data_IF_055452823251
#
_entry.id   IF_055452823251
#
_cell.length_a   1.000
_cell.length_b   1.000
_cell.length_c   1.000
_cell.angle_alpha   90.00
_cell.angle_beta   90.00
_cell.angle_gamma   90.00
#
_symmetry.space_group_name_H-M   'P 1'
#
loop_
_entity.id
_entity.type
_entity.pdbx_description
1 polymer ?
#
# COMPACT_ATOMS: atom_id res chain seq x y z
N UNK A 1 -6.01 -23.92 28.83
CA UNK A 1 -5.09 -23.41 27.89
C UNK A 1 -6.45 -22.87 26.97
N UNK A 2 -7.01 -21.26 27.28
CA UNK A 2 -7.90 -21.17 26.88
C UNK A 2 -7.23 -19.93 26.13
N UNK A 3 -6.71 -19.29 25.08
CA UNK A 3 -6.28 -18.14 24.89
C UNK A 3 -7.49 -16.99 24.63
N UNK A 4 -7.24 -16.15 25.30
CA UNK A 4 -7.79 -14.57 25.03
C UNK A 4 -7.32 -13.76 24.58
N UNK A 5 -8.11 -13.95 22.99
CA UNK A 5 -8.10 -12.91 22.34
C UNK A 5 -8.47 -11.89 22.87
N UNK A 6 -7.33 -10.64 22.88
CA UNK A 6 -7.44 -9.13 23.35
C UNK A 6 -8.38 -8.42 22.45
N UNK A 7 -9.36 -8.59 22.89
CA UNK A 7 -10.74 -7.82 21.97
C UNK A 7 -10.04 -5.85 21.98
N UNK A 8 -8.92 -5.63 21.22
CA UNK A 8 -9.07 -3.88 21.27
C UNK A 8 -10.24 -3.02 20.86
N UNK A 9 -10.63 -2.46 21.53
CA UNK A 9 -11.40 -1.52 21.32
C UNK A 9 -11.44 -1.03 20.58
N UNK A 10 -12.79 -0.06 19.59
CA UNK A 10 -12.39 0.68 18.73
C UNK A 10 -12.34 1.88 19.27
N UNK A 11 -10.73 2.50 18.63
CA UNK A 11 -10.65 3.92 18.76
C UNK A 11 -11.50 4.53 17.96
N UNK A 12 -12.13 5.41 18.06
CA UNK A 12 -12.59 6.37 17.19
C UNK A 12 -11.44 7.64 17.08
N UNK A 13 -11.64 8.09 16.18
CA UNK A 13 -10.35 8.83 15.29
C UNK A 13 -10.98 10.26 15.43
N UNK A 14 -10.41 10.66 16.66
CA UNK A 14 -10.94 12.39 16.74
C UNK A 14 -9.47 13.16 16.56
N UNK A 15 -9.81 13.64 15.19
CA UNK A 15 -9.10 14.12 14.20
C UNK A 15 -8.01 15.38 15.42
N UNK A 16 -6.75 15.21 15.54
CA UNK A 16 -5.69 16.17 15.73
C UNK A 16 -4.30 15.16 15.84
N UNK A 17 -3.78 15.67 14.83
CA UNK A 17 -2.04 14.89 14.93
C UNK A 17 -1.58 15.33 15.98
N UNK A 18 -1.64 13.33 15.68
CA UNK A 18 -0.39 13.03 16.86
C UNK A 18 0.67 12.59 16.42
N UNK A 19 1.46 13.65 16.66
CA UNK A 19 3.13 13.37 17.07
C UNK A 19 3.46 12.31 18.03
N UNK A 20 3.48 11.19 17.64
CA UNK A 20 4.43 10.01 18.29
C UNK A 20 5.84 10.88 19.12
N UNK A 21 5.11 10.74 20.34
CA UNK A 21 6.73 11.18 20.77
C UNK A 21 7.82 10.82 20.88
N UNK A 22 8.33 9.75 19.69
CA UNK A 22 9.71 9.64 19.67
C UNK A 22 9.50 9.60 17.98
N UNK A 23 9.04 9.95 16.72
CA UNK A 23 8.64 9.87 15.86
C UNK A 23 8.52 11.32 15.34
N UNK A 24 9.52 11.89 14.86
CA UNK A 24 9.24 13.62 14.05
C UNK A 24 8.92 13.74 13.03
N UNK A 25 7.82 12.23 12.52
CA UNK A 25 7.14 12.03 10.91
C UNK A 25 5.32 12.32 11.41
N UNK A 26 5.00 13.62 10.58
CA UNK A 26 4.08 13.66 10.61
C UNK A 26 2.82 12.05 10.49
N UNK A 27 2.25 11.49 11.39
CA UNK A 27 1.15 10.62 11.11
C UNK A 27 0.25 11.25 9.99
N UNK A 28 0.24 10.72 8.84
CA UNK A 28 -1.12 10.66 8.05
C UNK A 28 -1.87 9.33 8.48
N UNK A 29 -3.17 10.07 8.32
CA UNK A 29 -4.24 9.08 8.34
C UNK A 29 -4.14 7.71 7.96
N UNK A 30 -4.24 6.48 7.87
CA UNK A 30 -4.28 5.57 7.29
C UNK A 30 -5.58 5.67 5.81
N UNK A 31 -4.72 5.58 4.72
CA UNK A 31 -5.95 5.64 3.42
C UNK A 31 -6.85 5.06 3.86
N UNK A 32 -8.28 4.94 3.66
CA UNK A 32 -9.08 4.01 3.10
C UNK A 32 -8.98 2.70 2.33
N UNK A 33 -9.13 1.28 2.33
CA UNK A 33 -9.33 0.26 1.72
C UNK A 33 -9.36 0.37 0.55
N UNK A 34 -10.07 1.18 0.36
CA UNK A 34 -11.01 1.44 -1.67
C UNK A 34 -10.10 2.25 -1.91
N UNK A 35 -8.95 2.91 -1.41
CA UNK A 35 -8.54 3.68 -2.08
C UNK A 35 -6.32 3.34 -2.13
N UNK A 36 -6.56 1.69 -1.76
CA UNK A 36 -5.07 1.10 -1.89
C UNK A 36 -5.70 0.09 -3.20
N UNK A 37 -4.53 0.66 -4.16
CA UNK A 37 -4.10 -0.05 -5.47
C UNK A 37 -2.65 -0.59 -5.17
N UNK A 38 -2.74 -1.76 -5.55
CA UNK A 38 -1.24 -2.45 -6.33
C UNK A 38 -1.40 -2.79 -7.74
N UNK A 39 -0.77 -2.18 -8.57
CA UNK A 39 0.15 -2.73 -9.42
C UNK A 39 1.09 -3.84 -9.93
N UNK A 40 1.10 -4.42 -10.30
CA UNK A 40 1.90 -5.56 -10.39
C UNK A 40 2.44 -5.92 -11.83
N UNK A 41 3.74 -5.67 -12.60
CA UNK A 41 4.10 -5.59 -13.61
C UNK A 41 5.07 -6.95 -13.72
N UNK A 42 4.95 -8.23 -14.74
CA UNK A 42 5.94 -9.21 -14.77
C UNK A 42 6.70 -8.78 -15.75
N UNK A 43 7.96 -8.25 -15.89
CA UNK A 43 8.92 -7.53 -16.07
C UNK A 43 9.70 -8.45 -17.05
N UNK A 44 10.16 -9.52 -16.53
CA UNK A 44 10.88 -10.62 -16.98
C UNK A 44 10.65 -11.85 -16.37
N UNK A 45 10.90 -12.61 -17.25
CA UNK A 45 10.74 -14.10 -16.79
C UNK A 45 11.48 -15.14 -17.53
N UNK A 46 12.67 -16.06 -17.00
CA UNK A 46 13.68 -16.95 -17.09
C UNK A 46 13.48 -18.04 -17.28
N UNK A 47 12.80 -18.88 -18.05
CA UNK A 47 12.74 -20.34 -18.01
C UNK A 47 13.82 -21.43 -19.26
N UNK A 48 13.70 -22.59 -18.77
CA UNK A 48 14.44 -23.48 -19.51
C UNK A 48 14.10 -23.37 -20.98
N UNK A 49 13.19 -22.70 -21.42
CA UNK A 49 12.99 -22.96 -22.44
C UNK A 49 13.19 -21.56 -23.61
N UNK A 50 13.38 -20.76 -22.58
CA UNK A 50 14.03 -19.22 -23.09
C UNK A 50 13.83 -17.85 -21.99
N UNK A 51 14.27 -17.13 -22.47
CA UNK A 51 13.46 -15.75 -21.93
C UNK A 51 12.65 -14.93 -22.28
N UNK A 52 11.49 -14.26 -21.58
CA UNK A 52 10.11 -13.38 -22.06
C UNK A 52 10.09 -11.99 -21.51
N UNK A 53 10.19 -11.04 -21.90
CA UNK A 53 11.00 -9.46 -21.68
C UNK A 53 9.95 -8.55 -22.13
N UNK A 54 9.03 -8.18 -21.38
CA UNK A 54 8.08 -6.80 -21.66
C UNK A 54 9.03 -5.45 -21.56
N UNK A 55 8.14 -4.35 -21.76
CA UNK A 55 8.84 -2.69 -22.09
C UNK A 55 7.94 -2.20 -20.61
N UNK A 56 8.65 -1.50 -20.37
CA UNK A 56 7.69 -0.96 -18.37
C UNK A 56 6.66 -0.29 -19.03
N UNK A 57 5.20 -0.72 -18.43
CA UNK A 57 3.98 -0.20 -18.37
C UNK A 57 3.85 1.50 -18.58
N UNK A 58 2.94 1.62 -19.13
CA UNK A 58 2.74 3.18 -19.11
C UNK A 58 2.38 3.83 -18.07
N UNK A 59 1.46 3.02 -17.06
CA UNK A 59 1.41 3.68 -15.59
C UNK A 59 2.22 3.78 -15.02
N UNK A 60 3.62 3.12 -14.97
CA UNK A 60 4.70 3.42 -14.56
C UNK A 60 5.20 4.71 -14.82
N UNK A 61 5.20 5.29 -15.88
CA UNK A 61 5.92 6.59 -16.40
C UNK A 61 5.97 7.87 -15.51
N UNK A 62 6.68 8.27 -15.07
CA UNK A 62 6.37 9.52 -14.54
C UNK A 62 5.20 10.56 -14.84
N UNK A 63 4.18 11.02 -14.46
CA UNK A 63 3.54 12.17 -14.25
C UNK A 63 1.83 11.23 -15.42
N UNK A 64 2.20 9.93 -14.87
CA UNK A 64 0.80 9.17 -15.31
C UNK A 64 -0.39 9.76 -14.52
N UNK A 65 -1.01 9.98 -15.05
CA UNK A 65 -2.44 9.82 -13.99
C UNK A 65 -3.63 8.73 -14.02
N UNK A 66 -3.98 8.23 -13.05
CA UNK A 66 -5.16 7.20 -13.05
C UNK A 66 -6.31 7.96 -12.88
N UNK A 67 -7.38 8.09 -14.20
CA UNK A 67 -8.58 8.65 -14.20
C UNK A 67 -9.32 7.21 -13.17
N UNK A 68 -9.71 7.03 -11.85
CA UNK A 68 -10.37 6.41 -11.09
C UNK A 68 -11.98 7.00 -10.53
N UNK A 69 -13.08 7.18 -11.15
CA UNK A 69 -14.19 7.63 -10.80
C UNK A 69 -14.53 7.03 -9.43
#
# INVERSE_FOLDING_TARGET
MESKFARTSPRRWQGTALLLSECYLPLHPDPKPEQLYIFLHALRYTTSLGCFEMEMPQWSAEGWTWDHD
#
